data_IF_263846277428
#
_entry.id   IF_263846277428
#
_cell.length_a   1.000
_cell.length_b   1.000
_cell.length_c   1.000
_cell.angle_alpha   90.00
_cell.angle_beta   90.00
_cell.angle_gamma   90.00
#
_symmetry.space_group_name_H-M   'P 1'
#
loop_
_entity.id
_entity.type
_entity.pdbx_description
1 polymer ?
#
# COMPACT_ATOMS: atom_id res chain seq x y z
N UNK A 1 5.12 -9.69 -7.05
CA UNK A 1 3.58 -9.54 -6.81
C UNK A 1 3.43 -8.33 -6.70
N UNK A 2 1.85 -7.70 -6.68
CA UNK A 2 1.12 -6.53 -6.83
C UNK A 2 0.37 -6.35 -5.28
N UNK A 3 0.50 -5.48 -4.74
CA UNK A 3 -0.03 -4.92 -3.66
C UNK A 3 -1.06 -3.92 -4.01
N UNK A 4 -2.48 -3.96 -3.19
CA UNK A 4 -3.05 -2.58 -3.02
C UNK A 4 -3.18 -2.49 -1.52
N UNK A 5 -2.01 -1.56 -1.15
CA UNK A 5 -2.17 -0.92 0.33
C UNK A 5 -3.47 -0.03 0.67
N UNK A 6 -4.74 0.03 1.02
CA UNK A 6 -5.76 1.17 1.70
C UNK A 6 -5.05 1.37 3.41
N UNK A 7 -5.60 2.68 3.77
CA UNK A 7 -5.08 3.13 4.78
C UNK A 7 -6.41 4.11 5.61
N UNK A 8 -6.46 3.92 6.47
CA UNK A 8 -7.47 5.11 7.35
C UNK A 8 -6.99 5.61 8.15
N UNK A 9 -6.66 7.30 8.31
CA UNK A 9 -6.01 7.25 9.73
C UNK A 9 -7.03 7.43 10.74
N UNK A 10 -6.35 7.28 12.32
CA UNK A 10 -7.12 7.04 13.34
C UNK A 10 -7.95 8.40 13.71
N UNK A 11 -8.89 7.87 14.56
CA UNK A 11 -9.61 9.06 14.33
C UNK A 11 -8.96 10.42 15.84
N UNK A 12 -8.93 11.62 15.07
CA UNK A 12 -7.87 12.57 16.18
C UNK A 12 -6.55 12.41 16.03
N UNK A 13 -6.20 11.85 15.07
CA UNK A 13 -4.87 11.74 14.85
C UNK A 13 -4.13 12.14 13.04
N UNK A 14 -5.50 12.86 12.46
CA UNK A 14 -5.23 13.29 11.10
C UNK A 14 -3.86 14.22 11.14
N UNK A 15 -4.35 15.08 11.96
CA UNK A 15 -2.88 16.70 11.87
C UNK A 15 -1.43 15.74 12.32
N UNK A 16 -1.53 14.42 13.31
CA UNK A 16 -0.13 14.07 13.86
C UNK A 16 0.17 13.35 12.68
N UNK A 17 -0.51 12.38 11.76
CA UNK A 17 -0.31 11.48 10.67
C UNK A 17 0.34 12.59 9.47
N UNK A 18 -0.14 14.00 9.03
CA UNK A 18 0.07 14.49 7.87
C UNK A 18 1.23 15.13 8.40
N UNK A 19 1.72 15.65 9.83
CA UNK A 19 2.86 16.20 10.17
C UNK A 19 3.77 15.56 10.06
N UNK A 20 3.61 14.28 10.41
CA UNK A 20 4.94 13.13 10.37
C UNK A 20 5.31 13.13 8.41
N UNK A 21 4.26 12.82 7.99
CA UNK A 21 4.65 12.34 6.70
C UNK A 21 4.69 14.07 5.77
N UNK A 22 4.87 15.12 6.07
CA UNK A 22 4.97 16.02 5.37
C UNK A 22 6.09 16.69 5.87
N UNK A 23 6.88 16.15 6.88
CA UNK A 23 8.12 16.25 7.79
C UNK A 23 8.93 15.17 6.66
N UNK A 24 8.75 14.29 6.25
CA UNK A 24 9.77 13.55 5.60
C UNK A 24 10.07 13.60 4.11
N UNK A 25 11.50 13.68 4.18
CA UNK A 25 12.05 13.87 2.38
C UNK A 25 11.84 13.07 1.43
N UNK A 26 12.13 13.12 0.57
CA UNK A 26 12.10 12.18 -0.95
C UNK A 26 13.01 10.82 -0.39
N UNK A 27 14.32 11.03 0.26
CA UNK A 27 14.68 10.03 0.69
C UNK A 27 14.42 9.15 1.98
N UNK A 28 14.30 10.01 2.95
CA UNK A 28 13.39 9.27 4.30
C UNK A 28 11.87 8.38 4.06
N UNK A 29 11.61 9.07 2.84
CA UNK A 29 10.16 7.91 2.78
C UNK A 29 10.73 7.15 1.63
N UNK A 30 11.34 6.89 0.67
CA UNK A 30 12.20 6.27 -0.10
C UNK A 30 12.40 4.23 0.81
N UNK A 31 13.13 5.13 2.17
CA UNK A 31 14.07 4.59 2.94
C UNK A 31 12.84 3.64 3.76
N UNK A 32 11.83 4.14 4.15
CA UNK A 32 10.57 4.02 4.89
C UNK A 32 10.02 2.53 4.54
N UNK A 33 10.18 2.55 2.81
CA UNK A 33 9.70 1.77 2.38
C UNK A 33 10.29 0.25 2.37
N UNK A 34 11.48 0.71 2.00
CA UNK A 34 12.42 0.08 1.99
C UNK A 34 12.96 -0.33 0.24
N UNK A 35 13.80 -1.02 0.10
CA UNK A 35 14.13 -1.64 -1.79
C UNK A 35 13.59 -2.28 -2.15
N UNK A 36 12.82 -3.18 -1.63
CA UNK A 36 12.02 -4.69 -1.92
C UNK A 36 10.76 -4.25 -2.25
N UNK A 37 10.33 -2.81 -2.25
CA UNK A 37 9.09 -2.42 -2.50
C UNK A 37 9.26 -1.38 -3.26
N UNK A 38 8.54 -1.51 -4.98
CA UNK A 38 8.33 -0.29 -5.90
C UNK A 38 7.30 0.05 -5.83
N UNK A 39 6.78 1.06 -5.41
CA UNK A 39 5.39 2.43 -5.59
C UNK A 39 5.30 2.60 -6.67
N UNK A 40 3.91 1.85 -7.18
CA UNK A 40 3.50 1.86 -8.61
C UNK A 40 2.71 3.84 -8.55
N UNK A 41 2.26 4.07 -7.04
CA UNK A 41 1.44 5.15 -7.20
C UNK A 41 0.55 5.09 -5.95
N UNK A 42 0.80 6.71 -5.71
CA UNK A 42 -0.17 6.63 -3.68
C UNK A 42 -0.83 8.25 -3.85
N UNK A 43 -2.03 7.64 -3.57
CA UNK A 43 -2.78 8.88 -3.75
C UNK A 43 -3.56 8.82 -2.10
N UNK A 44 -3.92 10.22 -1.67
CA UNK A 44 -4.51 10.97 -0.76
C UNK A 44 -5.74 11.26 -0.65
N UNK A 45 -6.73 11.00 0.15
CA UNK A 45 -8.04 11.98 0.08
C UNK A 45 -7.80 12.37 1.11
N UNK A 46 -7.05 13.71 1.23
CA UNK A 46 -6.69 14.22 2.65
C UNK A 46 -7.90 14.64 3.56
N UNK A 47 -9.25 15.44 3.02
CA UNK A 47 -9.85 15.40 4.01
C UNK A 47 -10.83 14.46 4.64
N UNK A 48 -10.57 12.96 4.45
CA UNK A 48 -11.26 12.11 4.86
C UNK A 48 -10.14 11.15 6.11
N UNK A 49 -9.22 11.31 5.60
CA UNK A 49 -7.35 11.11 6.24
C UNK A 49 -7.54 9.49 5.89
N UNK A 50 -7.68 8.97 4.40
CA UNK A 50 -7.55 8.09 3.92
C UNK A 50 -6.67 8.13 2.73
N UNK A 51 -6.78 6.73 2.14
CA UNK A 51 -5.94 6.69 0.60
C UNK A 51 -5.44 5.32 0.17
N UNK A 52 -4.59 5.15 -1.00
CA UNK A 52 -4.81 3.69 -1.36
C UNK A 52 -2.88 4.11 -1.98
N UNK A 53 -2.37 2.71 -2.19
CA UNK A 53 -1.23 2.71 -3.04
C UNK A 53 -0.68 1.43 -3.53
N UNK A 54 -0.47 1.50 -4.35
CA UNK A 54 -0.64 0.08 -5.17
C UNK A 54 1.23 0.38 -5.57
N UNK A 55 1.76 -1.14 -5.22
CA UNK A 55 2.96 -1.40 -5.32
C UNK A 55 3.33 -2.89 -5.54
N UNK A 56 4.80 -2.85 -6.28
CA UNK A 56 5.37 -4.43 -6.44
C UNK A 56 6.21 -4.48 -5.38
N UNK A 57 6.47 -5.84 -4.91
CA UNK A 57 7.22 -6.74 -4.73
C UNK A 57 7.07 -8.46 -4.71
N UNK A 58 8.26 -8.74 -4.70
CA UNK A 58 7.97 -10.17 -4.70
C UNK A 58 8.50 -11.04 -2.93
N UNK A 59 7.94 -9.93 -1.81
CA UNK A 59 8.42 -10.19 -0.83
C UNK A 59 7.17 -9.54 0.34
N UNK A 60 5.85 -10.52 0.17
CA UNK A 60 4.51 -10.41 1.34
C UNK A 60 4.97 -9.61 2.58
N UNK A 61 6.03 -10.11 3.21
CA UNK A 61 6.13 -9.56 4.35
C UNK A 61 7.33 -8.30 4.89
N UNK A 62 7.82 -7.89 3.43
CA UNK A 62 8.61 -6.17 3.01
C UNK A 62 7.04 -5.48 2.84
N UNK A 63 6.45 -5.53 2.42
CA UNK A 63 4.74 -4.88 2.39
C UNK A 63 4.56 -4.83 3.37
N UNK A 64 4.96 -5.78 4.52
CA UNK A 64 3.42 -5.81 5.75
C UNK A 64 4.44 -5.24 6.43
N UNK A 65 5.81 -5.28 6.47
CA UNK A 65 7.05 -4.38 7.39
C UNK A 65 7.03 -3.13 7.35
N UNK A 66 6.66 -2.70 6.33
CA UNK A 66 6.52 -0.84 5.84
C UNK A 66 5.15 -0.79 6.25
N UNK A 67 3.74 -1.46 6.05
CA UNK A 67 3.09 -1.20 6.69
C UNK A 67 2.89 -1.11 8.22
N UNK A 68 3.33 -1.99 9.09
CA UNK A 68 4.07 -1.54 10.40
C UNK A 68 4.44 -0.52 11.35
N UNK A 69 5.30 0.49 10.29
CA UNK A 69 6.10 1.82 10.26
C UNK A 69 4.93 2.47 10.64
N UNK A 70 3.95 2.65 10.06
CA UNK A 70 2.72 3.56 9.93
C UNK A 70 1.40 2.51 10.75
N UNK A 71 0.82 1.35 11.41
CA UNK A 71 0.54 0.68 12.59
C UNK A 71 -0.29 1.66 14.00
N UNK A 72 0.47 2.07 14.06
CA UNK A 72 0.42 3.34 15.32
C UNK A 72 -0.52 4.40 14.73
N UNK A 73 -0.68 4.77 13.85
CA UNK A 73 -1.21 5.95 13.29
C UNK A 73 -2.59 5.44 12.28
N UNK A 74 -2.38 4.42 11.19
CA UNK A 74 -3.80 4.48 10.35
C UNK A 74 -4.07 2.62 10.59
N UNK A 75 -5.14 2.50 10.30
CA UNK A 75 -5.91 1.30 9.90
C UNK A 75 -5.38 1.06 8.54
N UNK A 76 -4.86 -0.32 8.41
CA UNK A 76 -4.50 -0.63 7.26
C UNK A 76 -5.06 -1.93 6.85
N UNK A 77 -5.02 -2.13 5.42
CA UNK A 77 -5.67 -3.71 4.71
C UNK A 77 -4.77 -3.32 3.69
N UNK A 78 -3.77 -4.81 3.15
CA UNK A 78 -3.45 -5.14 2.68
C UNK A 78 -4.20 -6.35 1.29
N UNK A 79 -4.18 -5.70 0.00
CA UNK A 79 -4.86 -7.14 -0.64
C UNK A 79 -3.46 -7.38 -1.72
N UNK A 80 -3.12 -8.69 -2.20
CA UNK A 80 -2.72 -9.13 -3.40
C UNK A 80 -3.85 -8.68 -4.74
N UNK A 81 -3.61 -8.11 -5.48
CA UNK A 81 -3.81 -7.59 -6.89
C UNK A 81 -3.50 -8.22 -7.92
N UNK A 82 -4.57 -8.19 -9.26
CA UNK A 82 -4.52 -8.72 -10.65
C UNK A 82 -4.30 -7.45 -11.43
N UNK A 83 -3.87 -7.15 -12.10
CA UNK A 83 -3.87 -6.92 -13.59
C UNK A 83 -4.50 -7.29 -14.58
N UNK A 84 -5.02 -6.61 -15.80
CA UNK A 84 -5.99 -7.25 -16.48
C UNK A 84 -5.59 -8.42 -17.39
N UNK A 85 -4.38 -8.60 -17.25
CA UNK A 85 -3.56 -9.77 -18.17
C UNK A 85 -3.82 -10.86 -17.37
N UNK A 86 -2.98 -10.43 -16.48
CA UNK A 86 -3.29 -11.94 -14.79
C UNK A 86 -4.31 -12.34 -14.55
N UNK A 87 -5.52 -11.31 -14.75
CA UNK A 87 -7.16 -11.61 -14.41
C UNK A 87 -7.63 -12.11 -15.26
N UNK A 88 -7.35 -12.05 -16.45
CA UNK A 88 -7.78 -12.73 -17.73
C UNK A 88 -6.88 -14.26 -17.86
N UNK A 89 -5.56 -14.31 -17.45
CA UNK A 89 -5.40 -15.70 -17.36
C UNK A 89 -5.42 -16.47 -16.51
N UNK A 90 -5.66 -16.06 -14.90
CA UNK A 90 -6.52 -17.26 -14.05
C UNK A 90 -7.82 -17.32 -14.52
N UNK A 91 -8.93 -16.49 -14.88
CA UNK A 91 -9.88 -16.97 -15.91
C UNK A 91 -9.94 -18.12 -16.61
N UNK A 92 -9.26 -18.10 -17.61
CA UNK A 92 -9.35 -18.74 -18.52
C UNK A 92 -8.76 -20.21 -17.98
N UNK A 93 -7.85 -19.77 -16.92
CA UNK A 93 -7.38 -20.97 -16.03
C UNK A 93 -8.49 -22.01 -15.78
N UNK A 94 -8.63 -21.54 -14.89
CA UNK A 94 -9.60 -21.94 -14.01
C UNK A 94 -11.26 -21.94 -14.88
N UNK A 95 -11.77 -21.74 -16.08
CA UNK A 95 -13.03 -22.60 -17.13
C UNK A 95 -12.20 -23.60 -18.25
N UNK A 96 -10.88 -24.09 -18.00
CA UNK A 96 -10.62 -25.68 -18.60
C UNK A 96 -10.34 -26.54 -17.41
N UNK A 97 -10.84 -25.99 -16.06
CA UNK A 97 -10.53 -27.00 -15.12
C UNK A 97 -11.79 -27.11 -14.37
N UNK A 98 -12.57 -26.42 -15.04
CA UNK A 98 -14.43 -27.07 -14.76
C UNK A 98 -14.90 -27.64 -15.78
#
# INVERSE_FOLDING_TARGET
MKFMVTWQIHQGKIQEAYALFSAMTPEQDAADRGSQVKQIGRWHDVVRGRGVTICESDSASAVSNWCMNWSGLLDLDIAVILDDDETRALGKARAKSS
#
